data_IF_675909314039
#
_entry.id   IF_675909314039
#
_cell.length_a   1.000
_cell.length_b   1.000
_cell.length_c   1.000
_cell.angle_alpha   90.00
_cell.angle_beta   90.00
_cell.angle_gamma   90.00
#
_symmetry.space_group_name_H-M   'P 1'
#
loop_
_entity.id
_entity.type
_entity.pdbx_description
1 polymer ?
#
# COMPACT_ATOMS: atom_id res chain seq x y z
N UNK A 1 -27.00 21.08 21.49
CA UNK A 1 -26.05 19.37 22.34
C UNK A 1 -24.82 19.67 20.92
N UNK A 2 -23.66 20.33 21.71
CA UNK A 2 -22.59 20.79 20.69
C UNK A 2 -21.57 18.73 20.98
N UNK A 3 -21.11 18.51 20.23
CA UNK A 3 -20.33 17.09 20.57
C UNK A 3 -19.13 17.81 20.42
N UNK A 4 -18.03 17.26 21.76
CA UNK A 4 -16.94 17.65 21.86
C UNK A 4 -16.03 17.06 20.85
N UNK A 5 -15.26 17.94 20.33
CA UNK A 5 -14.76 17.87 19.42
C UNK A 5 -13.62 16.23 18.82
N UNK A 6 -13.27 15.83 20.69
CA UNK A 6 -12.73 14.44 20.86
C UNK A 6 -13.76 14.00 20.46
N UNK A 7 -14.57 13.63 20.75
CA UNK A 7 -16.01 13.16 20.01
C UNK A 7 -16.60 12.48 18.52
N UNK A 8 -16.38 13.72 18.06
CA UNK A 8 -16.79 13.61 16.24
C UNK A 8 -15.60 13.25 16.11
N UNK A 9 -14.42 13.37 16.58
CA UNK A 9 -12.93 12.66 15.86
C UNK A 9 -13.05 11.18 16.14
N UNK A 10 -13.68 10.77 17.23
CA UNK A 10 -13.75 9.72 17.62
C UNK A 10 -15.10 8.53 16.32
N UNK A 11 -15.93 9.89 16.45
CA UNK A 11 -16.82 8.80 15.18
C UNK A 11 -16.81 8.81 14.03
N UNK A 12 -15.83 9.83 13.61
CA UNK A 12 -15.04 9.98 11.99
C UNK A 12 -14.33 8.48 11.62
N UNK A 13 -13.65 8.52 13.08
CA UNK A 13 -12.48 6.95 12.47
C UNK A 13 -13.31 5.76 12.95
N UNK A 14 -14.57 5.72 13.51
CA UNK A 14 -15.15 4.04 13.47
C UNK A 14 -15.58 3.88 12.66
N UNK A 15 -16.56 4.74 11.43
CA UNK A 15 -17.56 4.23 10.80
C UNK A 15 -17.00 4.08 9.28
N UNK A 16 -15.97 5.12 8.89
CA UNK A 16 -15.83 5.62 7.71
C UNK A 16 -15.16 4.87 6.80
N UNK A 17 -15.21 3.52 6.65
CA UNK A 17 -14.38 2.35 6.03
C UNK A 17 -14.00 2.89 4.34
N UNK A 18 -14.24 3.71 4.11
CA UNK A 18 -14.52 4.65 2.40
C UNK A 18 -13.13 5.19 2.19
N UNK A 19 -12.29 4.46 2.01
CA UNK A 19 -10.08 5.14 1.86
C UNK A 19 -10.81 6.87 0.97
N UNK A 20 -11.56 6.61 0.23
CA UNK A 20 -11.72 8.33 -0.52
C UNK A 20 -12.00 9.01 0.70
N UNK A 21 -13.14 8.94 1.37
CA UNK A 21 -13.23 9.73 2.43
C UNK A 21 -12.31 9.74 3.30
N UNK A 22 -11.84 9.36 3.76
CA UNK A 22 -10.48 9.56 4.61
C UNK A 22 -9.09 10.45 4.01
N UNK A 23 -9.21 10.37 2.40
CA UNK A 23 -8.72 11.17 1.71
C UNK A 23 -8.80 12.34 1.71
N UNK A 24 -10.01 12.48 1.32
CA UNK A 24 -10.47 13.81 1.19
C UNK A 24 -10.23 14.65 2.71
N UNK A 25 -11.10 14.25 3.43
CA UNK A 25 -11.05 14.77 5.12
C UNK A 25 -9.36 14.74 5.60
N UNK A 26 -8.40 14.23 5.21
CA UNK A 26 -6.79 14.41 4.93
C UNK A 26 -6.74 15.77 4.18
N UNK A 27 -6.91 15.91 2.66
CA UNK A 27 -6.91 16.98 2.15
C UNK A 27 -7.55 18.39 2.51
N UNK A 28 -8.52 18.24 3.29
CA UNK A 28 -9.60 19.22 4.10
C UNK A 28 -8.83 20.09 5.33
N UNK A 29 -8.03 19.05 5.94
CA UNK A 29 -7.00 19.60 7.24
C UNK A 29 -7.57 18.61 8.44
N UNK A 30 -8.67 18.03 8.04
CA UNK A 30 -10.19 17.58 8.90
C UNK A 30 -9.02 16.21 9.82
N UNK A 31 -8.48 15.74 9.32
CA UNK A 31 -7.68 14.65 9.62
C UNK A 31 -5.93 14.66 9.35
N UNK A 32 -5.24 14.34 10.65
CA UNK A 32 -3.70 14.65 10.20
C UNK A 32 -2.90 13.09 9.51
N UNK A 33 -2.10 13.53 9.23
CA UNK A 33 -1.04 12.90 8.27
C UNK A 33 -1.00 11.18 8.96
N UNK A 34 -0.48 11.58 9.87
CA UNK A 34 -0.31 10.44 10.55
C UNK A 34 -1.54 9.66 11.49
N UNK A 35 -2.53 9.99 11.76
CA UNK A 35 -3.94 9.50 11.55
C UNK A 35 -4.20 8.84 10.17
N UNK A 36 -4.51 9.60 9.19
CA UNK A 36 -4.46 9.00 7.83
C UNK A 36 -3.84 7.61 7.67
N UNK A 37 -2.61 7.92 7.93
CA UNK A 37 -1.99 6.47 7.14
C UNK A 37 -2.45 5.42 8.28
N UNK A 38 -2.56 5.63 9.41
CA UNK A 38 -2.23 4.61 10.40
C UNK A 38 -4.14 4.01 10.13
N UNK A 39 -4.78 4.72 9.80
CA UNK A 39 -6.34 4.06 9.34
C UNK A 39 -5.71 3.42 7.86
N UNK A 40 -5.11 3.85 6.86
CA UNK A 40 -5.03 3.11 5.88
C UNK A 40 -4.58 1.80 6.39
N UNK A 41 -3.76 1.81 7.21
CA UNK A 41 -3.09 0.62 7.31
C UNK A 41 -3.66 -0.51 7.99
N UNK A 42 -4.83 0.31 9.09
CA UNK A 42 -5.57 -0.49 9.53
C UNK A 42 -6.81 -1.67 8.64
N UNK A 43 -6.72 -0.38 7.48
CA UNK A 43 -8.01 -1.07 6.45
C UNK A 43 -7.05 -2.14 5.50
N UNK A 44 -6.29 -1.83 4.96
CA UNK A 44 -5.15 -2.52 4.52
C UNK A 44 -5.11 -3.91 4.94
N UNK A 45 -4.91 -4.01 6.03
CA UNK A 45 -4.01 -5.52 6.84
C UNK A 45 -5.24 -6.40 7.55
N UNK A 46 -6.85 -5.71 7.74
CA UNK A 46 -7.85 -5.74 8.53
C UNK A 46 -9.24 -5.93 7.90
N UNK A 47 -9.26 -5.24 6.62
CA UNK A 47 -10.85 -5.39 6.05
C UNK A 47 -10.83 -6.44 5.38
N UNK A 48 -12.08 -7.01 5.73
CA UNK A 48 -12.53 -8.32 4.44
C UNK A 48 -13.12 -7.59 2.83
N UNK A 49 -13.04 -6.50 2.58
CA UNK A 49 -13.75 -5.86 1.21
C UNK A 49 -12.11 -5.85 0.50
N UNK A 50 -11.71 -6.68 -0.36
CA UNK A 50 -10.83 -6.40 -1.31
C UNK A 50 -10.44 -5.55 -1.86
N UNK A 51 -11.88 -4.58 -2.25
CA UNK A 51 -12.20 -3.04 -2.61
C UNK A 51 -11.60 -2.34 -2.02
N UNK A 52 -12.01 -2.00 -0.59
CA UNK A 52 -11.13 -1.48 0.30
C UNK A 52 -10.56 -1.44 0.49
N UNK A 53 -9.26 -2.10 0.80
CA UNK A 53 -7.79 -2.71 1.11
C UNK A 53 -7.39 -2.44 0.08
N UNK A 54 -8.04 -2.65 -1.46
CA UNK A 54 -7.06 -2.18 -2.83
C UNK A 54 -7.14 -0.75 -2.65
N UNK A 55 -8.20 0.14 -2.67
CA UNK A 55 -7.93 1.64 -2.98
C UNK A 55 -7.27 1.57 -1.95
N UNK A 56 -7.23 1.73 -0.14
CA UNK A 56 -6.19 2.17 0.32
C UNK A 56 -4.79 2.32 0.26
N UNK A 57 -4.74 1.23 -1.08
CA UNK A 57 -2.96 0.81 -0.79
C UNK A 57 -2.45 1.87 -1.96
N UNK A 58 -3.91 2.04 -2.60
CA UNK A 58 -3.23 2.92 -3.97
C UNK A 58 -3.58 4.67 -3.00
N UNK A 59 -4.53 4.75 -2.22
CA UNK A 59 -4.24 6.17 -2.32
C UNK A 59 -2.80 6.25 -1.08
N UNK A 60 -2.32 5.58 0.01
CA UNK A 60 -1.83 5.21 0.71
C UNK A 60 -0.53 5.38 -0.23
N UNK A 61 0.35 4.98 -1.57
CA UNK A 61 0.95 5.05 -2.47
C UNK A 61 1.22 6.78 -2.67
N UNK A 62 0.15 6.90 -3.20
CA UNK A 62 0.34 8.74 -3.66
C UNK A 62 0.92 9.52 -2.50
N UNK A 63 0.80 9.28 -1.18
CA UNK A 63 2.11 9.94 -0.13
C UNK A 63 3.04 9.95 -0.36
N UNK A 64 3.73 8.92 -1.14
CA UNK A 64 5.45 9.01 -1.86
C UNK A 64 6.96 8.55 -0.29
N UNK A 65 6.09 8.02 0.94
CA UNK A 65 6.45 8.27 2.42
C UNK A 65 7.85 7.53 2.19
N UNK A 66 8.84 8.45 2.82
CA UNK A 66 9.84 7.41 3.57
C UNK A 66 10.02 6.78 4.20
N UNK A 67 8.83 6.58 4.69
CA UNK A 67 8.32 5.84 6.56
C UNK A 67 8.52 4.19 6.02
N UNK A 68 10.02 3.66 6.99
CA UNK A 68 10.02 2.30 6.60
C UNK A 68 8.72 1.64 7.01
N UNK A 69 7.66 1.92 7.66
CA UNK A 69 6.92 0.93 8.21
C UNK A 69 5.75 0.95 6.69
N UNK A 70 5.44 1.89 5.92
CA UNK A 70 4.83 1.81 4.82
C UNK A 70 5.89 1.32 4.11
N UNK A 71 6.94 1.07 3.86
CA UNK A 71 7.70 0.19 2.80
C UNK A 71 7.57 -1.29 3.17
N UNK A 72 7.91 -1.38 4.70
CA UNK A 72 7.30 -2.94 4.88
C UNK A 72 6.37 -3.69 4.47
N UNK A 73 5.55 -2.58 5.02
CA UNK A 73 3.83 -2.95 4.89
C UNK A 73 3.53 -3.63 3.35
N UNK A 74 4.00 -3.16 2.23
CA UNK A 74 4.11 -3.07 1.21
C UNK A 74 4.92 -4.12 -0.10
N UNK A 75 6.43 -4.62 0.68
CA UNK A 75 6.92 -5.98 0.82
C UNK A 75 6.32 -7.14 1.31
N UNK A 76 5.30 -7.23 2.25
CA UNK A 76 4.66 -8.35 3.08
C UNK A 76 3.83 -8.46 2.46
N UNK A 77 2.79 -7.20 1.65
CA UNK A 77 1.77 -7.49 0.66
C UNK A 77 2.18 -8.23 -0.67
N UNK A 78 3.47 -7.66 -1.15
CA UNK A 78 3.83 -8.41 -2.40
C UNK A 78 3.87 -9.99 -2.09
N UNK A 79 4.92 -10.58 -0.68
CA UNK A 79 4.81 -11.75 -0.80
C UNK A 79 3.95 -12.68 -0.41
N UNK A 80 2.84 -11.81 0.46
CA UNK A 80 2.29 -12.95 1.50
C UNK A 80 0.69 -12.56 1.56
N UNK A 81 0.44 -11.89 0.28
CA UNK A 81 -1.21 -11.48 0.08
C UNK A 81 -2.08 -12.56 -0.24
N UNK A 82 -3.19 -12.51 -0.06
CA UNK A 82 -3.49 -13.32 -0.93
C UNK A 82 -4.64 -13.27 -2.04
N UNK A 83 -4.62 -11.76 -1.83
CA UNK A 83 -4.97 -11.75 -3.40
C UNK A 83 -4.00 -11.04 -4.02
N UNK A 84 -3.91 -11.57 -5.69
CA UNK A 84 -3.30 -11.02 -6.67
C UNK A 84 -3.14 -9.64 -7.30
N UNK A 85 -4.55 -9.25 -6.94
CA UNK A 85 -4.42 -7.80 -7.36
C UNK A 85 -3.79 -7.01 -6.41
N UNK A 86 -3.77 -7.62 -5.08
CA UNK A 86 -2.97 -6.24 -3.91
C UNK A 86 -0.95 -6.45 -4.21
N UNK A 87 -1.01 -8.70 -4.83
CA UNK A 87 0.27 -8.47 -4.69
C UNK A 87 0.61 -7.69 -6.38
N UNK A 88 0.26 -7.57 -7.04
CA UNK A 88 0.38 -6.80 -8.40
C UNK A 88 0.86 -5.57 -7.95
N UNK A 89 -0.28 -5.04 -7.14
CA UNK A 89 -0.49 -3.35 -6.96
C UNK A 89 1.14 -2.86 -6.01
N UNK A 90 1.29 -3.80 -4.96
CA UNK A 90 2.62 -3.90 -4.02
C UNK A 90 3.33 -4.16 -5.22
N UNK A 91 3.40 -4.66 -6.06
CA UNK A 91 4.73 -4.79 -6.71
C UNK A 91 4.83 -3.56 -7.49
N UNK A 92 4.29 -3.09 -8.39
CA UNK A 92 4.34 -1.48 -8.94
C UNK A 92 4.94 -0.44 -7.97
N UNK A 93 4.14 -0.56 -6.96
CA UNK A 93 4.20 0.62 -6.04
C UNK A 93 5.74 0.83 -5.80
N UNK A 94 6.28 -0.51 -5.21
CA UNK A 94 7.54 -1.00 -5.06
C UNK A 94 8.46 -0.58 -5.86
N UNK A 95 8.01 -1.08 -7.09
CA UNK A 95 8.93 -0.36 -8.67
C UNK A 95 9.36 0.56 -8.83
N UNK A 96 8.27 1.23 -8.69
CA UNK A 96 8.20 3.12 -8.99
C UNK A 96 8.79 4.13 -7.78
N UNK A 97 8.20 3.15 -6.44
CA UNK A 97 9.16 4.69 -5.69
C UNK A 97 10.06 3.98 -3.94
N UNK A 98 10.20 2.20 -4.42
CA UNK A 98 11.20 2.08 -3.43
C UNK A 98 11.60 0.54 -3.70
N UNK A 99 12.65 0.63 -5.39
CA UNK A 99 12.96 -0.45 -5.69
C UNK A 99 14.26 -0.78 -4.78
N UNK A 100 14.90 0.46 -4.33
CA UNK A 100 16.71 0.37 -3.75
C UNK A 100 16.05 -0.23 -2.63
N UNK A 101 14.92 -0.59 -2.05
CA UNK A 101 14.93 -0.87 -0.46
C UNK A 101 14.43 -2.48 -0.58
N UNK A 102 13.80 -3.03 -1.54
CA UNK A 102 13.02 -3.93 -1.94
C UNK A 102 13.23 -4.73 -2.87
N UNK A 103 14.54 -4.75 -3.39
CA UNK A 103 14.78 -5.54 -4.96
C UNK A 103 14.85 -6.90 -4.25
N UNK A 104 14.97 -7.59 -3.69
CA UNK A 104 15.19 -9.07 -2.77
C UNK A 104 13.50 -9.42 -2.73
N UNK A 105 12.53 -8.75 -2.27
CA UNK A 105 11.56 -8.82 -2.39
C UNK A 105 10.54 -8.79 -3.83
N UNK A 106 10.71 -7.99 -4.58
CA UNK A 106 10.54 -7.60 -5.85
C UNK A 106 11.01 -9.01 -6.72
N UNK A 107 12.34 -9.06 -6.67
CA UNK A 107 12.82 -10.46 -6.91
C UNK A 107 12.83 -11.70 -6.98
N UNK A 108 12.25 -11.91 -5.87
CA UNK A 108 11.78 -13.10 -5.58
C UNK A 108 10.42 -13.17 -5.74
N UNK A 109 9.45 -12.13 -5.54
CA UNK A 109 8.01 -12.38 -6.29
C UNK A 109 7.82 -12.61 -7.85
N UNK A 110 8.91 -11.81 -8.46
CA UNK A 110 8.78 -12.10 -10.24
C UNK A 110 9.50 -13.51 -10.21
N UNK A 111 10.26 -14.47 -9.42
CA UNK A 111 10.87 -15.50 -9.76
C UNK A 111 9.82 -16.67 -9.43
N UNK A 112 8.37 -16.25 -8.35
CA UNK A 112 8.28 -17.49 -7.39
C UNK A 112 6.48 -17.32 -7.58
N UNK A 113 6.01 -15.81 -7.92
CA UNK A 113 4.63 -15.72 -8.01
C UNK A 113 3.94 -15.38 -9.33
N UNK A 114 3.29 -17.02 -10.06
CA UNK A 114 2.57 -17.06 -11.24
C UNK A 114 1.95 -15.97 -11.42
N UNK A 115 1.10 -15.58 -10.67
CA UNK A 115 0.07 -14.53 -11.34
C UNK A 115 0.29 -12.84 -10.99
N UNK A 116 2.23 -12.50 -10.91
CA UNK A 116 2.99 -11.60 -11.06
C UNK A 116 3.00 -11.84 -12.61
N UNK A 117 2.37 -12.73 -13.93
CA UNK A 117 3.25 -13.43 -14.53
C UNK A 117 3.52 -11.83 -15.60
N UNK A 118 4.58 -11.64 -16.08
CA UNK A 118 5.10 -10.58 -17.39
C UNK A 118 4.54 -9.85 -17.46
N UNK A 119 4.87 -8.78 -16.74
CA UNK A 119 5.19 -7.49 -17.31
C UNK A 119 7.23 -7.28 -17.69
N UNK A 120 6.82 -8.07 -19.17
CA UNK A 120 8.20 -7.82 -19.54
C UNK A 120 8.31 -6.44 -19.67
N UNK A 121 7.65 -5.33 -19.35
CA UNK A 121 8.18 -3.78 -19.02
C UNK A 121 8.72 -3.95 -17.75
N UNK A 122 8.31 -4.82 -16.83
CA UNK A 122 9.20 -4.24 -15.71
C UNK A 122 10.48 -5.35 -15.68
N UNK A 123 10.80 -5.82 -16.24
CA UNK A 123 11.57 -7.19 -16.72
C UNK A 123 12.77 -6.13 -17.78
N UNK A 124 12.32 -5.34 -18.27
CA UNK A 124 12.99 -3.99 -19.23
C UNK A 124 13.63 -2.86 -18.22
N UNK A 125 12.38 -2.55 -17.56
CA UNK A 125 12.82 -0.97 -17.32
C UNK A 125 13.38 -1.11 -15.71
N UNK A 126 13.74 -2.26 -15.20
CA UNK A 126 14.39 -2.51 -14.08
C UNK A 126 15.38 -3.78 -14.22
N UNK A 127 16.72 -2.64 -14.98
CA UNK A 127 18.25 -3.53 -14.92
C UNK A 127 18.78 -4.27 -13.56
N UNK A 128 18.06 -5.81 -13.48
CA UNK A 128 18.38 -6.48 -12.38
C UNK A 128 20.00 -6.79 -12.95
N UNK A 129 21.21 -6.88 -12.62
CA UNK A 129 22.02 -7.05 -13.53
C UNK A 129 22.12 -8.66 -13.14
N UNK A 130 22.40 -9.32 -14.40
CA UNK A 130 22.15 -10.70 -14.91
C UNK A 130 23.05 -11.19 -13.79
N UNK A 131 22.66 -12.70 -13.11
CA UNK A 131 23.46 -13.07 -12.22
C UNK A 131 24.09 -14.07 -12.98
N UNK A 132 24.60 -14.30 -13.49
CA UNK A 132 25.49 -15.99 -14.16
C UNK A 132 25.00 -16.87 -13.09
N UNK A 133 23.79 -17.75 -13.85
CA UNK A 133 23.97 -18.94 -13.25
C UNK A 133 24.91 -19.61 -13.63
N UNK A 134 25.67 -20.26 -12.82
CA UNK A 134 26.54 -21.11 -13.09
C UNK A 134 26.89 -21.80 -13.89
#
# INVERSE_FOLDING_TARGET
>A
MVLKASEAYIFIVNEEKNPKQIFESYQRGELDRGSMIKTFISLIEGDDDKSVRLESLELLSELESRDPQIIKLIQNLLISDSDERMRSLALKVLIKHYLSQSHSEVRWALENDPSIDNLQVIKNEVRFPSIRVN
#
